data_IF_288899819541
#
_entry.id   IF_288899819541
#
_cell.length_a   1.000
_cell.length_b   1.000
_cell.length_c   1.000
_cell.angle_alpha   90.00
_cell.angle_beta   90.00
_cell.angle_gamma   90.00
#
_symmetry.space_group_name_H-M   'P 1'
#
loop_
_entity.id
_entity.type
_entity.pdbx_description
1 polymer ?
#
# COMPACT_ATOMS: atom_id res chain seq x y z
N UNK A 1 13.93 -9.36 -15.02
CA UNK A 1 12.67 -9.82 -16.16
C UNK A 1 11.51 -8.45 -15.92
N UNK A 2 11.69 -7.89 -17.46
CA UNK A 2 11.06 -6.67 -16.91
C UNK A 2 9.44 -7.39 -17.80
N UNK A 3 8.60 -7.32 -16.70
CA UNK A 3 7.19 -7.34 -17.41
C UNK A 3 6.68 -6.13 -18.07
N UNK A 4 6.10 -7.00 -19.40
CA UNK A 4 5.58 -6.27 -20.05
C UNK A 4 4.85 -5.13 -20.13
N UNK A 5 4.80 -3.67 -20.12
CA UNK A 5 3.68 -2.84 -19.57
C UNK A 5 2.37 -3.24 -20.36
N UNK A 6 1.17 -3.09 -19.84
CA UNK A 6 -0.26 -3.61 -19.98
C UNK A 6 -0.67 -2.19 -20.73
N UNK A 7 -0.77 -2.70 -22.29
CA UNK A 7 -1.45 -1.66 -23.60
C UNK A 7 -2.37 -0.38 -22.03
N UNK A 8 -3.16 -0.70 -21.11
CA UNK A 8 -4.12 0.20 -20.81
C UNK A 8 -4.11 -0.22 -19.57
N UNK A 9 -4.20 1.14 -18.37
CA UNK A 9 -4.24 0.44 -17.00
C UNK A 9 -5.62 1.77 -16.36
N UNK A 10 -6.71 1.54 -15.69
CA UNK A 10 -7.58 1.75 -15.22
C UNK A 10 -6.76 2.97 -14.43
N UNK A 11 -7.61 4.08 -14.29
CA UNK A 11 -6.98 5.38 -13.30
C UNK A 11 -7.08 5.21 -11.81
N UNK A 12 -6.82 5.24 -11.19
CA UNK A 12 -6.57 5.54 -9.32
C UNK A 12 -7.87 5.13 -9.12
N UNK A 13 -8.78 4.93 -8.05
CA UNK A 13 -9.90 4.81 -7.34
C UNK A 13 -9.84 5.87 -6.55
N UNK A 14 -10.91 6.68 -5.96
CA UNK A 14 -10.46 7.41 -4.73
C UNK A 14 -9.91 7.01 -3.30
N UNK A 15 -10.24 5.79 -3.52
CA UNK A 15 -9.35 5.02 -1.84
C UNK A 15 -8.10 4.74 -2.28
N UNK A 16 -7.45 4.39 -3.34
CA UNK A 16 -5.69 4.64 -4.02
C UNK A 16 -5.71 5.56 -3.77
N UNK A 17 -6.40 6.50 -4.38
CA UNK A 17 -6.02 8.02 -4.13
C UNK A 17 -5.19 8.66 -2.87
N UNK A 18 -6.59 8.11 -1.78
CA UNK A 18 -6.27 8.53 -0.19
C UNK A 18 -5.50 7.72 0.10
N UNK A 19 -5.46 6.57 -0.17
CA UNK A 19 -3.76 5.80 0.75
C UNK A 19 -2.74 6.89 0.54
N UNK A 20 -2.26 7.07 -1.08
CA UNK A 20 -1.63 7.95 -1.60
C UNK A 20 -1.33 8.92 -0.56
N UNK A 21 -2.58 10.22 -0.29
CA UNK A 21 -2.57 11.52 0.15
C UNK A 21 -1.96 11.12 1.48
N UNK A 22 -2.46 10.00 2.24
CA UNK A 22 -2.27 9.82 3.43
C UNK A 22 -0.92 9.21 3.59
N UNK A 23 0.02 8.17 2.81
CA UNK A 23 1.28 8.14 2.62
C UNK A 23 2.17 9.54 2.67
N UNK A 24 1.84 10.14 1.77
CA UNK A 24 2.48 11.57 1.64
C UNK A 24 2.78 12.58 2.88
N UNK A 25 1.74 12.11 3.76
CA UNK A 25 1.72 13.12 5.11
C UNK A 25 2.34 12.54 5.92
N UNK A 26 2.44 11.23 6.48
CA UNK A 26 2.71 10.52 7.67
C UNK A 26 4.13 9.97 7.04
N UNK A 27 4.71 10.00 6.05
CA UNK A 27 5.84 9.20 4.86
C UNK A 27 5.58 7.56 5.19
N UNK A 28 5.70 6.94 6.59
CA UNK A 28 5.63 5.65 6.51
C UNK A 28 4.27 5.02 7.43
N UNK A 29 3.72 4.29 7.22
CA UNK A 29 2.34 3.67 7.49
C UNK A 29 2.57 2.02 7.37
N UNK A 30 1.68 1.65 8.38
CA UNK A 30 1.42 0.39 8.20
C UNK A 30 -0.36 0.00 7.89
N UNK A 31 -0.75 -0.92 7.07
CA UNK A 31 -2.03 -1.31 7.05
C UNK A 31 -2.95 -1.17 7.52
N UNK A 32 -2.87 -1.44 9.31
CA UNK A 32 -3.70 -1.19 10.33
C UNK A 32 -4.13 0.34 10.46
N UNK A 33 -2.82 1.11 10.53
CA UNK A 33 -3.10 2.58 10.50
C UNK A 33 -3.75 3.29 9.11
N UNK A 34 -3.11 3.15 8.32
CA UNK A 34 -4.00 3.37 6.91
C UNK A 34 -5.49 2.77 6.92
N UNK A 35 -5.94 1.13 7.18
CA UNK A 35 -7.31 1.27 7.79
C UNK A 35 -8.09 1.97 8.34
N UNK A 36 -7.53 2.73 10.23
CA UNK A 36 -7.84 3.23 10.67
C UNK A 36 -8.17 4.39 10.34
N UNK A 37 -7.20 5.14 9.40
CA UNK A 37 -7.26 6.71 9.16
C UNK A 37 -8.25 6.79 7.69
N UNK A 38 -8.42 5.69 6.94
CA UNK A 38 -9.88 6.04 5.97
C UNK A 38 -11.33 5.03 6.10
N UNK A 39 -11.47 5.04 7.68
CA UNK A 39 -12.14 4.24 8.30
C UNK A 39 -13.04 2.78 7.52
N UNK A 40 -11.80 2.25 7.83
CA UNK A 40 -12.17 0.95 6.83
C UNK A 40 -12.74 -0.17 8.38
N UNK A 41 -13.37 -1.34 8.00
CA UNK A 41 -13.36 -1.88 8.70
C UNK A 41 -12.91 -3.02 9.28
N UNK A 42 -11.32 -3.12 8.06
CA UNK A 42 -10.09 -4.08 8.57
C UNK A 42 -9.15 -3.59 7.83
N UNK A 43 -7.73 -4.48 8.50
CA UNK A 43 -6.58 -3.76 7.03
C UNK A 43 -6.71 -4.78 5.73
N UNK A 44 -7.98 -5.67 5.80
CA UNK A 44 -8.28 -6.44 4.69
C UNK A 44 -8.31 -5.79 3.62
N UNK A 45 -9.39 -5.20 3.59
CA UNK A 45 -9.41 -3.89 2.35
C UNK A 45 -9.00 -3.02 1.99
N UNK A 46 -7.86 -3.25 2.39
CA UNK A 46 -6.61 -2.17 1.97
C UNK A 46 -5.35 -2.98 1.61
N UNK A 47 -4.95 -3.89 1.85
CA UNK A 47 -4.16 -4.99 1.17
C UNK A 47 -4.14 -4.79 -0.27
N UNK A 48 -5.26 -4.82 -0.92
CA UNK A 48 -5.74 -5.17 -2.60
C UNK A 48 -4.99 -4.10 -3.05
N UNK A 49 -5.77 -2.73 -2.22
CA UNK A 49 -4.50 -1.06 -2.79
C UNK A 49 -3.54 -1.11 -2.90
N UNK A 50 -2.64 -1.30 -1.48
CA UNK A 50 -1.48 -1.75 -1.45
C UNK A 50 -0.66 -2.10 -2.31
N UNK A 51 -1.10 -3.62 -2.90
CA UNK A 51 -0.88 -4.15 -3.71
C UNK A 51 -0.78 -3.74 -5.19
N UNK A 52 -1.79 -3.03 -5.55
CA UNK A 52 -1.88 -2.68 -6.91
C UNK A 52 -1.32 -1.19 -7.05
N UNK A 53 -0.84 -0.54 -5.69
CA UNK A 53 -0.14 0.81 -5.95
C UNK A 53 1.13 0.28 -5.73
N UNK A 54 1.98 -0.66 -5.34
CA UNK A 54 3.18 -0.85 -5.27
C UNK A 54 3.78 -1.62 -6.57
N UNK A 55 2.70 -2.82 -7.13
CA UNK A 55 2.92 -3.22 -8.65
C UNK A 55 2.90 -2.11 -9.64
N UNK A 56 2.28 -1.07 -9.40
CA UNK A 56 2.65 0.38 -10.48
C UNK A 56 3.06 0.92 -10.12
N UNK A 57 4.12 1.02 -9.13
CA UNK A 57 5.19 1.69 -8.85
C UNK A 57 5.24 3.17 -8.20
N UNK A 58 3.55 3.27 -7.55
CA UNK A 58 3.44 4.50 -6.68
C UNK A 58 3.93 4.73 -4.93
N UNK A 59 4.14 3.49 -4.85
CA UNK A 59 4.40 3.20 -3.23
C UNK A 59 5.78 1.84 -3.42
N UNK A 60 6.40 2.19 -2.28
CA UNK A 60 7.23 0.72 -1.59
C UNK A 60 7.23 0.26 -0.15
N UNK A 61 7.19 -0.65 -0.06
CA UNK A 61 7.32 -0.99 1.45
C UNK A 61 8.56 -2.05 1.89
N UNK A 62 8.79 -1.29 3.04
CA UNK A 62 9.88 -2.09 3.82
C UNK A 62 9.31 -2.96 4.35
N UNK A 63 9.42 -4.59 3.70
CA UNK A 63 9.22 -5.68 4.57
C UNK A 63 10.21 -6.83 4.15
N UNK A 64 10.78 -7.32 5.02
CA UNK A 64 12.10 -8.00 4.80
C UNK A 64 11.78 -9.25 6.23
N UNK A 65 12.74 -10.33 5.90
CA UNK A 65 12.81 -11.82 6.55
C UNK A 65 12.81 -11.43 8.42
N UNK A 66 13.24 -10.49 8.67
CA UNK A 66 13.65 -10.08 10.04
C UNK A 66 12.35 -9.31 10.48
N UNK A 67 11.51 -8.82 9.64
CA UNK A 67 10.14 -8.14 10.20
C UNK A 67 9.53 -9.36 10.27
N UNK A 68 9.22 -9.93 9.72
CA UNK A 68 8.52 -11.08 9.65
C UNK A 68 8.64 -12.09 11.16
N UNK A 69 10.23 -12.43 11.29
CA UNK A 69 10.63 -13.25 12.68
C UNK A 69 10.23 -12.16 13.70
N UNK A 70 10.04 -10.72 13.74
CA UNK A 70 10.39 -9.68 15.06
C UNK A 70 8.37 -9.79 14.74
N UNK A 71 7.34 -10.45 13.89
CA UNK A 71 6.21 -10.21 14.41
C UNK A 71 5.80 -8.62 13.61
N UNK A 72 6.45 -8.08 12.94
CA UNK A 72 6.44 -6.63 12.45
C UNK A 72 5.67 -6.66 11.39
N UNK A 73 4.18 -5.30 11.17
CA UNK A 73 3.69 -5.21 10.00
C UNK A 73 4.60 -4.61 8.79
N UNK A 74 4.53 -4.99 7.76
CA UNK A 74 4.76 -4.29 6.52
C UNK A 74 4.51 -2.85 6.86
N UNK A 75 5.84 -1.77 6.68
CA UNK A 75 5.51 -0.39 6.62
C UNK A 75 6.01 0.23 5.14
N UNK A 76 4.88 0.46 4.31
CA UNK A 76 4.72 1.52 3.36
C UNK A 76 5.09 2.73 3.15
N UNK A 77 5.78 3.63 2.06
CA UNK A 77 6.07 4.51 1.69
C UNK A 77 5.67 4.98 0.48
#
# INVERSE_FOLDING_TARGET
MTVAEPKYRRPLNLEQVAVLDWLYKVRFSNSKQIAKYLLKPNQKTIQNKLQILEERGFISKHYNKSYKLAGRPAEYF
#
